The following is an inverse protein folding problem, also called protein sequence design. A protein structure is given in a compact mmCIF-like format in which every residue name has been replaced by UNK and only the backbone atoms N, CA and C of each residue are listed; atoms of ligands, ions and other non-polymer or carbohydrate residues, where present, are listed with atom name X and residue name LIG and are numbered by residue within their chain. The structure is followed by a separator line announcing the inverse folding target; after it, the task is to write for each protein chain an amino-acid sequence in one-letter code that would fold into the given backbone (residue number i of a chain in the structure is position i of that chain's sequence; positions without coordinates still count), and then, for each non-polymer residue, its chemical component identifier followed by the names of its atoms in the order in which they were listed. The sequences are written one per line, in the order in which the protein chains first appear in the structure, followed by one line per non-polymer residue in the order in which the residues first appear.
data_IF_680358068909
#
_entry.id   IF_680358068909
#
_cell.length_a   1.000
_cell.length_b   1.000
_cell.length_c   1.000
_cell.angle_alpha   90.00
_cell.angle_beta   90.00
_cell.angle_gamma   90.00
#
_symmetry.space_group_name_H-M   'P 1'
#
loop_
_entity.id
_entity.type
_entity.pdbx_description
1 polymer ?
#
# COMPACT_ATOMS: atom_id res chain seq x y z
N UNK A 1 -15.85 -6.16 -14.13
CA UNK A 1 -15.43 -5.09 -14.44
C UNK A 1 -13.93 -4.26 -14.37
N UNK A 2 -13.44 -3.53 -14.65
CA UNK A 2 -12.19 -3.39 -14.92
C UNK A 2 -11.97 -2.09 -14.16
N UNK A 3 -11.05 -1.49 -13.13
CA UNK A 3 -10.59 -0.12 -13.08
C UNK A 3 -9.47 0.22 -12.83
N UNK A 4 -9.21 1.06 -13.29
CA UNK A 4 -7.68 1.77 -13.20
C UNK A 4 -7.73 2.82 -12.53
N UNK A 5 -6.74 2.73 -11.60
CA UNK A 5 -6.74 4.29 -10.87
C UNK A 5 -5.35 4.77 -10.45
N UNK A 6 -5.17 5.87 -10.12
CA UNK A 6 -3.61 6.41 -10.02
C UNK A 6 -3.89 7.45 -9.26
N UNK A 7 -2.90 7.41 -8.40
CA UNK A 7 -2.82 8.51 -7.36
C UNK A 7 -1.53 9.29 -6.97
N UNK A 8 -1.28 10.35 -7.24
CA UNK A 8 -0.15 11.31 -6.67
C UNK A 8 0.10 12.16 -5.51
N UNK A 9 0.72 12.28 -4.80
CA UNK A 9 0.39 13.34 -3.74
C UNK A 9 2.43 13.27 -3.37
N UNK A 10 2.23 14.36 -2.50
CA UNK A 10 3.75 15.10 -1.88
C UNK A 10 3.64 14.60 -0.46
N UNK A 11 5.40 14.40 0.15
CA UNK A 11 4.81 14.07 1.69
C UNK A 11 4.40 15.09 2.61
N UNK A 12 3.92 15.01 3.38
CA UNK A 12 3.59 15.70 4.67
C UNK A 12 4.52 17.17 5.62
N UNK A 13 3.97 17.95 5.94
CA UNK A 13 4.86 18.59 7.23
C UNK A 13 5.79 18.75 6.32
N UNK A 14 5.75 19.51 5.26
CA UNK A 14 7.57 20.28 4.67
C UNK A 14 8.52 19.35 4.43
N UNK A 15 8.27 17.84 4.42
CA UNK A 15 8.72 16.65 4.20
C UNK A 15 8.38 16.72 2.09
N UNK A 16 10.02 16.58 1.65
CA UNK A 16 10.09 17.23 0.38
C UNK A 16 10.12 15.42 -0.02
N UNK A 17 9.13 14.98 -0.88
CA UNK A 17 9.25 14.02 -2.06
C UNK A 17 7.81 13.53 -2.69
N UNK A 18 7.72 13.14 -3.44
CA UNK A 18 7.00 12.35 -4.12
C UNK A 18 7.05 10.72 -4.27
N UNK A 19 4.79 10.62 -3.74
CA UNK A 19 4.46 9.56 -4.06
C UNK A 19 3.74 9.29 -5.10
N UNK A 20 3.70 7.95 -5.54
CA UNK A 20 2.89 7.59 -6.85
C UNK A 20 2.28 6.25 -6.38
N UNK A 21 1.41 6.55 -6.62
CA UNK A 21 0.20 4.79 -6.45
C UNK A 21 -0.28 4.39 -7.60
N UNK A 22 -0.30 3.66 -7.89
CA UNK A 22 -1.35 3.11 -9.35
C UNK A 22 -1.57 1.83 -9.56
N UNK A 23 -2.91 1.13 -10.07
CA UNK A 23 -2.98 0.23 -9.58
C UNK A 23 -4.39 -0.49 -10.71
N UNK A 24 -4.56 -1.59 -11.09
CA UNK A 24 -5.96 -1.83 -11.16
C UNK A 24 -6.79 -3.48 -10.18
N UNK A 25 -7.98 -2.77 -10.52
CA UNK A 25 -9.23 -3.47 -9.94
C UNK A 25 -9.99 -4.25 -10.89
N UNK A 26 -9.91 -5.83 -10.47
CA UNK A 26 -10.50 -6.48 -11.64
C UNK A 26 -11.99 -6.89 -10.99
N UNK A 27 -12.77 -6.81 -10.99
CA UNK A 27 -14.82 -7.30 -10.16
C UNK A 27 -15.23 -7.93 -10.92
N UNK A 28 -15.67 -9.19 -10.33
CA UNK A 28 -16.23 -10.14 -11.22
C UNK A 28 -17.51 -10.56 -10.64
N UNK A 29 -18.74 -10.73 -10.65
CA UNK A 29 -20.17 -10.68 -9.94
C UNK A 29 -20.11 -12.28 -9.89
N UNK A 30 -20.44 -13.26 -8.92
CA UNK A 30 -19.98 -14.46 -8.70
C UNK A 30 -21.66 -15.21 -8.83
N UNK A 31 -22.29 -15.10 -7.82
CA UNK A 31 -23.67 -15.70 -7.55
C UNK A 31 -24.37 -14.06 -7.41
N UNK A 32 -26.12 -13.82 -7.12
CA UNK A 32 -26.91 -13.03 -6.78
C UNK A 32 -26.12 -12.28 -5.52
N UNK A 33 -25.71 -11.18 -4.98
CA UNK A 33 -25.57 -10.17 -4.14
C UNK A 33 -23.93 -10.24 -3.71
N UNK A 34 -23.37 -11.26 -4.83
CA UNK A 34 -21.51 -11.54 -4.33
C UNK A 34 -20.72 -11.11 -5.40
N UNK A 35 -20.01 -10.34 -4.78
CA UNK A 35 -19.13 -10.14 -5.84
C UNK A 35 -17.82 -10.08 -5.68
N UNK A 36 -16.94 -10.92 -6.66
CA UNK A 36 -15.63 -10.90 -6.22
C UNK A 36 -14.66 -10.31 -7.02
N UNK A 37 -13.21 -9.59 -6.38
CA UNK A 37 -12.46 -8.56 -7.12
C UNK A 37 -11.32 -9.01 -6.45
N UNK A 38 -10.22 -8.17 -7.48
CA UNK A 38 -8.65 -8.57 -7.10
C UNK A 38 -8.25 -7.34 -7.53
N UNK A 39 -7.34 -6.82 -6.99
CA UNK A 39 -6.58 -5.85 -6.47
C UNK A 39 -5.02 -5.79 -6.44
N UNK A 40 -4.13 -5.15 -7.63
CA UNK A 40 -2.94 -5.05 -7.65
C UNK A 40 -3.03 -3.56 -8.09
N UNK A 41 -1.95 -3.43 -7.05
CA UNK A 41 -1.52 -1.99 -6.46
C UNK A 41 0.54 -1.98 -6.66
N UNK A 42 0.95 -1.14 -7.02
CA UNK A 42 2.45 -0.44 -6.70
C UNK A 42 2.58 0.69 -6.31
N UNK A 43 3.22 0.79 -5.18
CA UNK A 43 3.72 2.44 -4.91
C UNK A 43 5.06 2.69 -5.39
N UNK A 44 4.85 3.71 -5.77
CA UNK A 44 6.80 4.08 -6.49
C UNK A 44 6.72 5.71 -5.82
N UNK A 45 8.10 6.19 -5.03
CA UNK A 45 8.60 7.14 -4.17
C UNK A 45 9.61 7.73 -4.96
N UNK A 46 10.07 9.12 -5.50
CA UNK A 46 11.58 9.70 -5.31
C UNK A 46 12.51 9.67 -4.30
N UNK A 47 13.67 9.59 -4.90
CA UNK A 47 14.97 9.87 -3.71
C UNK A 47 14.84 10.75 -2.62
N UNK A 48 14.28 11.61 -2.37
CA UNK A 48 13.61 12.36 -1.23
C UNK A 48 12.64 11.59 -0.58
N UNK A 49 11.71 11.52 -0.92
CA UNK A 49 10.71 10.65 0.14
C UNK A 49 11.30 9.17 0.42
N UNK A 50 12.14 8.17 -0.25
CA UNK A 50 12.65 7.12 0.11
C UNK A 50 13.51 7.88 1.47
N UNK A 51 14.13 8.93 1.24
CA UNK A 51 15.31 9.07 1.92
C UNK A 51 14.67 9.85 3.28
N UNK A 52 12.95 10.67 3.40
CA UNK A 52 13.25 10.96 4.64
C UNK A 52 12.26 10.27 5.40
N UNK A 53 11.45 8.56 4.58
CA UNK A 53 10.79 8.05 5.51
C UNK A 53 11.88 6.38 5.61
N UNK A 54 12.97 6.37 5.30
CA UNK A 54 13.15 5.14 5.43
C UNK A 54 14.51 5.32 5.32
N UNK A 55 15.54 6.52 5.24
CA UNK A 55 16.76 6.60 5.44
C UNK A 55 17.12 6.93 6.62
N UNK A 56 18.26 6.65 6.97
CA UNK A 56 19.09 6.67 8.18
C UNK A 56 20.57 7.70 8.05
N UNK A 57 20.53 9.18 8.32
CA UNK A 57 21.31 9.72 8.14
C UNK A 57 22.89 9.18 9.33
N UNK A 58 24.06 9.62 8.90
CA UNK A 58 24.90 9.15 9.92
C UNK A 58 24.51 10.02 10.92
N UNK A 59 24.13 10.63 11.80
CA UNK A 59 23.98 11.56 12.71
C UNK A 59 22.36 10.60 13.30
N UNK A 60 21.68 10.28 12.85
CA UNK A 60 20.81 9.39 13.48
C UNK A 60 21.15 8.41 13.73
N UNK A 61 22.33 7.27 12.85
CA UNK A 61 22.48 6.11 13.07
C UNK A 61 23.71 6.26 14.70
N UNK A 62 24.14 7.67 14.77
CA UNK A 62 24.79 7.77 16.33
C UNK A 62 23.83 7.70 17.22
N UNK A 63 22.73 8.28 17.52
CA UNK A 63 21.36 8.63 18.10
C UNK A 63 20.43 7.03 18.27
N UNK A 64 20.57 6.34 17.20
CA UNK A 64 19.96 4.83 17.55
C UNK A 64 20.45 3.86 17.38
N UNK A 65 19.54 2.56 17.43
CA UNK A 65 19.87 1.39 16.92
C UNK A 65 19.97 0.99 15.61
N UNK A 66 19.78 1.67 14.49
CA UNK A 66 19.98 1.29 13.43
C UNK A 66 21.29 2.36 12.37
N UNK A 67 21.78 1.34 11.70
CA UNK A 67 22.58 2.07 10.64
C UNK A 67 22.34 2.77 9.80
N UNK A 68 23.64 3.61 9.25
CA UNK A 68 23.27 4.50 8.22
C UNK A 68 22.42 4.25 7.05
N UNK A 69 21.76 5.00 6.25
CA UNK A 69 21.00 4.22 5.13
C UNK A 69 20.64 5.73 4.39
N UNK A 70 21.52 5.34 3.26
CA UNK A 70 21.40 6.96 2.10
C UNK A 70 20.35 5.89 0.72
N UNK A 71 19.44 6.60 0.95
CA UNK A 71 18.38 6.51 -0.75
C UNK A 71 19.32 6.87 -1.86
N UNK A 72 19.49 6.15 -2.91
CA UNK A 72 20.22 6.63 -4.10
C UNK A 72 19.56 6.89 -4.93
N UNK A 73 18.27 6.21 -4.97
CA UNK A 73 17.36 6.39 -6.27
C UNK A 73 16.13 6.75 -6.36
N UNK A 74 15.40 6.57 -6.94
CA UNK A 74 13.79 6.36 -6.87
C UNK A 74 13.38 4.89 -7.49
N UNK A 75 12.30 4.44 -7.11
CA UNK A 75 12.11 2.63 -7.25
C UNK A 75 10.24 2.75 -6.31
N UNK A 76 10.03 1.50 -6.63
CA UNK A 76 9.00 0.95 -6.16
C UNK A 76 9.15 0.56 -4.92
N UNK A 77 8.40 1.41 -4.12
CA UNK A 77 8.41 0.84 -2.39
C UNK A 77 7.83 -0.43 -2.24
N UNK A 78 6.71 -0.48 -2.47
CA UNK A 78 5.66 -1.97 -2.39
C UNK A 78 4.77 -2.57 -3.48
N UNK A 79 4.88 -3.61 -3.74
CA UNK A 79 3.79 -4.54 -4.22
C UNK A 79 2.65 -5.06 -3.50
N UNK A 80 1.14 -4.62 -3.76
CA UNK A 80 0.15 -4.93 -3.21
C UNK A 80 -0.84 -5.95 -3.69
N UNK A 81 -1.08 -7.40 -3.35
CA UNK A 81 -2.21 -8.05 -4.06
C UNK A 81 -2.92 -8.14 -3.61
N UNK A 82 -4.23 -8.06 -3.14
CA UNK A 82 -5.56 -8.29 -2.49
C UNK A 82 -6.58 -8.83 -3.57
N UNK A 83 -7.59 -9.74 -2.91
CA UNK A 83 -8.46 -10.30 -3.40
C UNK A 83 -9.47 -10.82 -1.94
N UNK A 84 -10.96 -10.54 -2.70
CA UNK A 84 -11.72 -10.28 -1.38
C UNK A 84 -13.31 -10.64 -1.93
N UNK A 85 -14.23 -10.64 -1.86
CA UNK A 85 -15.59 -10.78 -1.81
C UNK A 85 -16.04 -9.48 -1.17
N UNK A 86 -17.52 -9.13 -2.09
CA UNK A 86 -18.17 -8.08 -0.98
C UNK A 86 -19.86 -8.66 -1.47
N UNK A 87 -20.23 -8.90 0.25
CA UNK A 87 -21.38 -9.36 -0.26
C UNK A 87 -22.56 -8.15 0.32
N UNK A 88 -23.45 -8.09 -0.60
CA UNK A 88 -24.82 -7.05 -0.59
C UNK A 88 -25.94 -7.74 1.10
N UNK A 89 -25.62 -7.48 1.77
CA UNK A 89 -26.36 -7.76 2.70
C UNK A 89 -27.79 -7.19 2.69
N UNK A 90 -28.11 -6.15 2.36
CA UNK A 90 -29.45 -5.20 2.56
C UNK A 90 -29.06 -4.15 1.21
N UNK A 91 -29.79 -3.49 0.91
CA UNK A 91 -30.48 -2.18 0.28
C UNK A 91 -29.29 -1.36 0.42
N UNK A 92 -29.12 -0.87 1.77
CA UNK A 92 -27.98 -0.21 2.66
C UNK A 92 -26.91 -0.76 3.09
N UNK A 93 -26.57 -1.78 3.22
CA UNK A 93 -25.65 -2.76 3.93
C UNK A 93 -24.68 -3.76 2.75
N UNK A 94 -23.17 -3.68 3.34
CA UNK A 94 -22.08 -4.38 2.49
C UNK A 94 -21.51 -4.82 3.42
N UNK A 95 -20.96 -6.17 3.15
CA UNK A 95 -20.24 -6.45 4.03
C UNK A 95 -18.74 -6.97 3.03
N UNK A 96 -17.51 -6.50 3.64
CA UNK A 96 -16.50 -7.04 2.53
C UNK A 96 -15.78 -8.00 3.18
N UNK A 97 -15.21 -8.59 2.70
CA UNK A 97 -13.76 -10.00 3.11
C UNK A 97 -12.86 -9.38 2.73
N UNK A 98 -11.82 -9.36 2.92
CA UNK A 98 -10.51 -9.35 1.99
C UNK A 98 -9.46 -10.39 2.39
N UNK A 99 -8.26 -10.35 1.92
CA UNK A 99 -7.06 -10.65 2.08
C UNK A 99 -6.00 -10.44 1.27
N UNK A 100 -5.00 -9.73 1.78
CA UNK A 100 -4.01 -9.58 0.36
C UNK A 100 -2.64 -9.59 1.36
N UNK A 101 -1.79 -9.09 0.63
CA UNK A 101 -0.28 -9.48 0.83
C UNK A 101 0.12 -8.10 0.21
N UNK A 102 1.11 -7.26 0.94
CA UNK A 102 1.83 -6.52 0.61
C UNK A 102 3.42 -6.98 0.59
N UNK A 103 4.17 -6.38 -0.22
CA UNK A 103 5.82 -7.07 -0.25
C UNK A 103 6.66 -5.89 -1.01
N UNK A 104 7.66 -5.75 0.14
CA UNK A 104 8.80 -4.73 0.09
C UNK A 104 9.84 -4.83 -0.94
N UNK A 105 9.89 -3.94 -2.07
CA UNK A 105 10.79 -3.95 -2.77
C UNK A 105 12.47 -4.02 -2.30
N UNK A 106 13.11 -4.84 -2.95
CA UNK A 106 14.86 -5.01 -2.66
C UNK A 106 15.23 -3.74 -2.41
N UNK A 107 14.82 -2.63 -2.92
CA UNK A 107 15.40 -1.44 -2.40
C UNK A 107 15.40 -1.06 -0.70
N UNK A 108 13.75 -1.24 -0.85
CA UNK A 108 13.37 -0.51 0.44
C UNK A 108 13.97 -1.71 1.92
N UNK A 109 13.95 -2.95 1.23
CA UNK A 109 15.00 -4.00 2.16
C UNK A 109 16.39 -3.66 2.40
N UNK A 110 17.30 -2.65 1.98
CA UNK A 110 18.25 -2.38 2.35
C UNK A 110 18.10 -0.85 3.75
N UNK A 111 16.96 -0.36 3.62
CA UNK A 111 16.90 0.38 4.60
C UNK A 111 16.75 -0.30 6.27
N UNK A 112 17.71 -0.55 7.38
CA UNK A 112 17.48 -0.74 8.34
C UNK A 112 16.27 -0.72 9.33
N UNK A 113 15.42 0.09 8.84
CA UNK A 113 14.03 0.48 9.47
C UNK A 113 12.84 -0.63 9.05
N UNK A 114 12.87 -1.49 7.95
CA UNK A 114 12.65 -2.40 7.24
C UNK A 114 12.53 -3.61 7.62
N UNK A 115 11.99 -4.27 8.44
CA UNK A 115 12.14 -5.29 9.20
C UNK A 115 11.30 -6.84 9.02
N UNK A 116 10.37 -6.33 7.56
CA UNK A 116 9.92 -7.47 7.11
C UNK A 116 9.58 -7.30 5.72
N UNK A 117 10.11 -8.25 4.99
CA UNK A 117 9.82 -8.14 2.98
C UNK A 117 8.45 -8.50 3.05
N UNK A 118 7.47 -8.79 3.90
CA UNK A 118 6.18 -8.91 3.12
C UNK A 118 5.23 -8.99 4.64
N UNK A 119 3.81 -8.63 4.37
CA UNK A 119 3.01 -8.69 5.38
C UNK A 119 1.49 -9.09 4.32
N UNK A 120 0.79 -10.03 6.03
CA UNK A 120 -0.42 -10.37 4.86
C UNK A 120 -1.27 -9.58 5.76
N UNK A 121 -2.56 -9.13 5.47
CA UNK A 121 -3.49 -8.18 5.84
C UNK A 121 -4.51 -8.84 5.40
N UNK A 122 -5.31 -9.28 6.22
CA UNK A 122 -6.90 -9.40 6.11
C UNK A 122 -7.64 -8.61 7.05
N UNK A 123 -9.03 -8.45 5.98
CA UNK A 123 -9.94 -7.40 6.63
C UNK A 123 -11.26 -7.76 6.39
N UNK A 124 -11.95 -7.33 7.65
CA UNK A 124 -13.52 -7.73 7.36
C UNK A 124 -14.24 -5.81 7.63
N UNK A 125 -14.81 -5.69 6.45
CA UNK A 125 -15.81 -4.18 6.68
C UNK A 125 -17.04 -4.31 6.31
N UNK A 126 -17.64 -4.04 7.39
CA UNK A 126 -19.25 -3.84 7.10
C UNK A 126 -19.60 -2.25 6.85
N UNK A 127 -19.95 -1.55 5.76
CA UNK A 127 -20.75 -0.97 4.87
C UNK A 127 -21.89 -0.19 5.19
N UNK A 128 -22.44 0.75 5.77
CA UNK A 128 -24.02 1.19 5.71
C UNK A 128 -24.01 2.35 5.35
N UNK A 129 -25.03 2.01 4.52
CA UNK A 129 -25.19 3.82 3.23
C UNK A 129 -26.53 4.40 4.47
N UNK A 130 -26.56 5.15 4.36
CA UNK A 130 -27.62 6.31 5.29
C UNK A 130 -28.18 7.42 4.02
N UNK A 131 -29.45 7.55 4.43
CA UNK A 131 -30.34 8.22 3.40
C UNK A 131 -29.75 9.77 3.45
#
# INVERSE_FOLDING_TARGET
AITLYGNAGNSWHGASGTLVQWGVTLGVPLINQVNGFVDLSRYWANQRYVQQYYGVTPSQSQTSHYGAFNAHMSGTLYANAQMGVAIELDRDMDLIVSHGRSTASAMLMESPLINQKSQTISALVLTRRFP
#
